data_IF_672414274669
#
_entry.id   IF_672414274669
#
_cell.length_a   1.000
_cell.length_b   1.000
_cell.length_c   1.000
_cell.angle_alpha   90.00
_cell.angle_beta   90.00
_cell.angle_gamma   90.00
#
_symmetry.space_group_name_H-M   'P 1'
#
loop_
_entity.id
_entity.type
_entity.pdbx_description
1 polymer ?
#
# COMPACT_ATOMS: atom_id res chain seq x y z
N UNK A 1 39.46 -20.41 -57.66
CA UNK A 1 39.10 -19.36 -57.04
C UNK A 1 38.10 -19.12 -56.60
N UNK A 2 37.09 -20.07 -55.61
CA UNK A 2 35.21 -19.56 -55.38
C UNK A 2 35.64 -18.70 -54.42
N UNK A 3 35.30 -17.66 -54.73
CA UNK A 3 35.00 -16.38 -53.49
C UNK A 3 33.83 -16.53 -52.45
N UNK A 4 34.16 -17.12 -51.51
CA UNK A 4 33.16 -17.44 -50.15
C UNK A 4 32.12 -15.91 -49.92
N UNK A 5 31.11 -16.46 -51.01
CA UNK A 5 29.95 -15.55 -50.24
C UNK A 5 29.78 -15.13 -48.52
N UNK A 6 29.97 -14.01 -48.16
CA UNK A 6 29.51 -13.37 -46.89
C UNK A 6 28.20 -14.04 -46.59
N UNK A 7 28.25 -14.93 -45.78
CA UNK A 7 27.22 -15.60 -44.69
C UNK A 7 26.48 -14.32 -44.24
N UNK A 8 25.03 -14.41 -45.07
CA UNK A 8 24.16 -13.32 -44.46
C UNK A 8 23.89 -13.58 -42.87
N UNK A 9 24.17 -12.30 -42.30
CA UNK A 9 24.18 -13.12 -40.68
C UNK A 9 22.42 -13.41 -40.36
N UNK A 10 22.63 -13.79 -40.04
CA UNK A 10 21.27 -14.85 -39.26
C UNK A 10 20.94 -13.86 -38.71
N UNK A 11 19.16 -13.45 -39.01
CA UNK A 11 18.73 -12.08 -38.75
C UNK A 11 18.61 -12.39 -37.06
N UNK A 12 19.21 -12.24 -36.41
CA UNK A 12 19.21 -12.77 -34.79
C UNK A 12 17.53 -11.92 -34.45
N UNK A 13 16.84 -13.10 -33.94
CA UNK A 13 15.28 -12.75 -33.47
C UNK A 13 15.32 -11.35 -32.45
N UNK A 14 14.82 -10.33 -32.83
CA UNK A 14 14.68 -9.51 -31.55
C UNK A 14 14.66 -10.04 -30.31
N UNK A 15 15.26 -8.97 -29.37
CA UNK A 15 14.95 -9.18 -27.76
C UNK A 15 13.50 -8.48 -27.63
N UNK A 16 12.77 -9.84 -27.41
CA UNK A 16 11.18 -9.51 -26.55
C UNK A 16 10.97 -9.51 -25.22
N UNK A 17 10.25 -8.64 -24.85
CA UNK A 17 10.27 -8.75 -23.09
C UNK A 17 10.19 -9.92 -22.21
N UNK A 18 9.36 -11.37 -23.17
CA UNK A 18 9.08 -12.39 -22.71
C UNK A 18 10.52 -13.22 -22.36
N UNK A 19 11.58 -12.74 -23.53
CA UNK A 19 12.74 -13.66 -23.29
C UNK A 19 14.11 -12.83 -22.90
N UNK A 20 13.96 -11.69 -21.94
CA UNK A 20 14.61 -11.02 -20.87
C UNK A 20 13.79 -11.00 -19.36
N UNK A 21 12.33 -10.94 -19.39
CA UNK A 21 11.75 -10.92 -18.21
C UNK A 21 10.62 -11.86 -18.12
N UNK A 22 9.86 -12.24 -17.11
CA UNK A 22 9.28 -13.43 -17.28
C UNK A 22 7.75 -12.69 -17.13
N UNK A 23 7.20 -12.09 -17.96
CA UNK A 23 6.03 -11.67 -18.71
C UNK A 23 5.70 -12.30 -19.72
N UNK A 24 3.95 -12.25 -19.42
CA UNK A 24 2.87 -12.88 -20.75
C UNK A 24 2.35 -12.41 -21.12
N UNK A 25 1.95 -12.64 -22.28
CA UNK A 25 0.69 -12.61 -23.30
C UNK A 25 1.03 -11.31 -24.36
N UNK A 26 0.51 -10.04 -24.63
CA UNK A 26 1.14 -9.43 -25.63
C UNK A 26 2.22 -8.70 -25.88
N UNK A 27 2.67 -8.48 -24.04
CA UNK A 27 3.61 -7.92 -24.26
C UNK A 27 4.83 -8.72 -24.17
N UNK A 28 4.60 -10.17 -24.21
CA UNK A 28 6.48 -10.88 -24.26
C UNK A 28 6.37 -11.12 -25.41
N UNK A 29 5.94 -10.66 -26.59
CA UNK A 29 5.74 -10.98 -27.79
C UNK A 29 6.84 -9.39 -28.32
N UNK A 30 6.46 -8.46 -27.75
CA UNK A 30 6.97 -7.42 -28.29
C UNK A 30 8.48 -7.09 -27.64
N UNK A 31 8.94 -6.65 -28.78
CA UNK A 31 10.33 -6.16 -28.91
C UNK A 31 10.91 -5.03 -27.94
N UNK A 32 11.62 -5.09 -27.21
CA UNK A 32 12.25 -3.89 -26.16
C UNK A 32 12.69 -2.70 -27.04
N UNK A 33 11.80 -1.83 -27.18
CA UNK A 33 12.15 -0.31 -27.60
C UNK A 33 13.86 0.56 -26.85
N UNK A 34 13.77 1.50 -27.40
CA UNK A 34 14.64 2.19 -26.64
C UNK A 34 14.08 3.37 -25.66
N UNK A 35 12.67 4.02 -26.32
CA UNK A 35 12.00 4.98 -25.04
C UNK A 35 11.61 4.27 -24.59
N UNK A 36 10.83 2.68 -24.41
CA UNK A 36 10.38 2.19 -23.03
C UNK A 36 11.51 1.74 -21.92
N UNK A 37 12.70 1.64 -22.35
CA UNK A 37 14.32 1.31 -21.61
C UNK A 37 14.49 3.06 -21.04
N UNK A 38 14.44 4.06 -21.79
CA UNK A 38 14.30 5.28 -21.49
C UNK A 38 13.06 5.87 -20.55
N UNK A 39 11.93 5.32 -20.44
CA UNK A 39 11.07 5.53 -19.84
C UNK A 39 11.27 4.74 -18.18
N UNK A 40 11.33 3.53 -18.33
CA UNK A 40 12.04 3.01 -17.39
C UNK A 40 13.16 3.55 -16.53
N UNK A 41 14.27 3.72 -17.03
CA UNK A 41 15.14 4.43 -16.24
C UNK A 41 14.86 5.65 -15.58
N UNK A 42 13.80 6.68 -16.41
CA UNK A 42 13.29 7.67 -15.77
C UNK A 42 12.53 7.67 -14.52
N UNK A 43 11.51 6.48 -14.82
CA UNK A 43 11.23 5.78 -13.68
C UNK A 43 11.64 5.44 -12.05
N UNK A 44 13.15 4.60 -12.41
CA UNK A 44 13.84 4.31 -11.88
C UNK A 44 14.52 5.17 -11.13
N UNK A 45 15.15 6.16 -11.98
CA UNK A 45 15.69 7.48 -10.93
C UNK A 45 14.96 8.37 -10.20
N UNK A 46 13.66 8.08 -10.33
CA UNK A 46 12.61 9.34 -9.83
C UNK A 46 12.31 8.83 -8.56
N UNK A 47 12.13 7.19 -8.43
CA UNK A 47 11.83 6.71 -7.26
C UNK A 47 13.47 6.06 -6.54
N UNK A 48 14.81 5.77 -6.96
CA UNK A 48 15.85 5.69 -6.52
C UNK A 48 16.84 6.75 -5.91
N UNK A 49 16.24 7.96 -6.89
CA UNK A 49 17.38 9.26 -6.60
C UNK A 49 18.66 9.04 -7.06
N UNK A 50 18.95 7.94 -7.91
CA UNK A 50 19.66 7.49 -8.78
C UNK A 50 19.57 6.68 -9.80
N UNK A 51 20.87 6.27 -11.09
CA UNK A 51 20.72 5.32 -11.87
C UNK A 51 21.06 4.08 -11.03
N UNK A 52 19.75 2.79 -11.13
CA UNK A 52 20.09 1.62 -10.23
C UNK A 52 21.05 0.91 -11.61
N UNK A 53 21.97 0.40 -11.13
CA UNK A 53 23.04 -0.45 -12.06
C UNK A 53 22.48 -1.85 -12.11
N UNK A 54 22.24 -2.90 -13.32
CA UNK A 54 21.91 -4.08 -13.51
C UNK A 54 20.48 -4.10 -12.77
N UNK A 55 19.50 -3.36 -12.81
CA UNK A 55 18.13 -3.20 -12.41
C UNK A 55 17.50 -3.37 -14.12
N UNK A 56 16.25 -3.60 -14.11
CA UNK A 56 15.39 -3.78 -15.22
C UNK A 56 15.92 -2.41 -16.18
N UNK A 57 15.56 -1.57 -16.16
CA UNK A 57 16.38 -0.26 -17.11
C UNK A 57 17.57 -0.94 -17.73
N UNK A 58 18.24 -1.01 -17.12
CA UNK A 58 19.58 -1.52 -17.49
C UNK A 58 19.50 -2.51 -18.02
N UNK A 59 19.24 -3.71 -17.83
CA UNK A 59 18.55 -4.48 -18.77
C UNK A 59 17.85 -4.47 -20.36
N UNK A 60 16.66 -3.30 -19.96
CA UNK A 60 16.04 -3.18 -21.20
C UNK A 60 16.97 -2.31 -22.43
N UNK A 61 17.96 -1.42 -21.57
CA UNK A 61 18.37 -0.14 -22.34
C UNK A 61 20.08 -1.24 -22.90
N UNK A 62 20.03 -2.30 -22.77
CA UNK A 62 21.19 -3.77 -22.95
C UNK A 62 20.39 -4.23 -24.51
N UNK A 63 18.89 -4.46 -24.06
CA UNK A 63 18.09 -5.11 -25.05
C UNK A 63 18.04 -4.10 -26.41
N UNK A 64 17.38 -3.43 -26.03
CA UNK A 64 17.18 -2.06 -27.00
C UNK A 64 18.39 -1.81 -27.70
N UNK A 65 19.42 -1.65 -27.12
CA UNK A 65 20.54 -1.09 -28.45
C UNK A 65 20.85 -2.25 -28.41
N UNK A 66 20.47 -3.52 -28.47
CA UNK A 66 20.82 -4.67 -29.12
C UNK A 66 19.49 -4.46 -30.85
N UNK A 67 18.52 -4.30 -30.41
CA UNK A 67 17.57 -4.44 -31.27
C UNK A 67 17.56 -2.84 -32.30
N UNK A 68 18.31 -1.85 -31.36
CA UNK A 68 18.29 -1.04 -32.81
C UNK A 68 19.30 -1.54 -33.63
N UNK A 69 20.66 -1.64 -33.27
CA UNK A 69 21.75 -2.00 -34.20
C UNK A 69 21.31 -3.14 -34.95
N UNK A 70 20.77 -4.16 -34.75
CA UNK A 70 20.14 -4.87 -35.58
C UNK A 70 19.01 -4.62 -36.48
N UNK A 71 18.65 -3.38 -36.44
CA UNK A 71 17.26 -2.61 -37.11
C UNK A 71 16.26 -2.90 -36.96
N UNK A 72 15.40 -4.20 -35.64
CA UNK A 72 14.28 -4.75 -35.47
C UNK A 72 13.63 -3.33 -34.79
N UNK A 73 13.87 -2.47 -34.31
CA UNK A 73 13.36 -0.88 -33.56
C UNK A 73 14.19 0.03 -34.06
N UNK A 74 13.55 1.09 -34.46
CA UNK A 74 13.99 2.86 -34.65
C UNK A 74 14.28 3.77 -33.07
N UNK A 75 14.95 4.37 -33.57
CA UNK A 75 14.99 5.13 -31.84
C UNK A 75 13.51 5.75 -31.75
N UNK A 76 12.59 5.92 -32.78
CA UNK A 76 11.40 6.91 -32.14
C UNK A 76 10.42 5.91 -31.57
N UNK A 77 10.37 4.68 -32.04
CA UNK A 77 9.49 2.84 -31.49
C UNK A 77 8.89 3.12 -30.10
N UNK A 78 8.05 3.17 -29.69
CA UNK A 78 7.15 2.90 -28.12
C UNK A 78 6.84 1.67 -28.43
N UNK A 79 6.87 0.85 -27.69
CA UNK A 79 5.94 -0.84 -27.10
C UNK A 79 4.40 -0.20 -27.14
N UNK A 80 3.36 -0.20 -28.09
CA UNK A 80 2.13 0.74 -28.13
C UNK A 80 0.95 0.07 -27.16
N UNK A 81 1.68 -0.96 -26.19
CA UNK A 81 1.00 -1.15 -24.79
C UNK A 81 1.79 -0.11 -23.44
N UNK A 82 2.59 0.39 -23.83
CA UNK A 82 3.22 1.33 -22.68
C UNK A 82 2.42 2.83 -22.66
N UNK A 83 1.90 2.97 -23.92
CA UNK A 83 1.31 4.04 -23.70
C UNK A 83 -0.10 4.11 -23.25
N UNK A 84 -0.88 3.26 -22.63
CA UNK A 84 -2.29 3.50 -22.10
C UNK A 84 -2.17 2.91 -20.40
N UNK A 85 -1.36 1.45 -20.37
CA UNK A 85 -1.43 1.46 -18.51
C UNK A 85 0.39 1.81 -18.38
N UNK A 86 1.20 2.37 -18.99
CA UNK A 86 2.59 2.83 -18.92
C UNK A 86 3.67 1.90 -18.66
N UNK A 87 4.63 2.66 -17.87
CA UNK A 87 5.86 2.28 -17.60
C UNK A 87 5.94 2.50 -15.86
N UNK A 88 5.73 1.98 -15.12
CA UNK A 88 4.94 2.37 -13.79
C UNK A 88 6.48 1.77 -13.12
N UNK A 89 7.34 2.28 -11.66
CA UNK A 89 7.44 1.75 -10.64
C UNK A 89 7.28 2.21 -9.50
N UNK A 90 6.51 1.99 -8.68
CA UNK A 90 5.29 1.85 -7.83
C UNK A 90 6.50 1.67 -6.24
N UNK A 91 6.13 2.23 -5.18
CA UNK A 91 7.07 2.58 -4.20
C UNK A 91 6.22 2.22 -3.05
N UNK A 92 5.89 0.74 -2.33
CA UNK A 92 5.36 0.57 -1.12
C UNK A 92 6.00 0.39 0.17
N UNK A 93 5.31 1.42 0.86
CA UNK A 93 6.02 1.21 1.74
C UNK A 93 5.46 0.84 3.09
N UNK A 94 6.73 -0.43 3.35
CA UNK A 94 6.28 -1.33 4.75
C UNK A 94 7.10 -1.03 6.36
N UNK A 95 6.47 -1.37 7.17
CA UNK A 95 7.35 -1.18 8.25
C UNK A 95 8.47 -2.11 8.49
N UNK A 96 9.45 -1.15 8.44
CA UNK A 96 11.25 -1.79 8.59
C UNK A 96 11.66 -1.59 6.81
N UNK A 97 10.85 -1.88 5.82
CA UNK A 97 11.15 -1.61 4.68
C UNK A 97 10.27 -0.77 3.63
N UNK A 98 10.69 -1.16 2.24
CA UNK A 98 10.18 -0.41 1.16
C UNK A 98 10.28 -1.60 0.06
N UNK A 99 9.21 -2.10 -0.17
CA UNK A 99 9.05 -2.95 -1.59
C UNK A 99 8.87 -1.73 -2.38
N UNK A 100 9.62 -1.94 -3.78
CA UNK A 100 9.99 -1.22 -5.25
C UNK A 100 9.26 -2.25 -6.06
N UNK A 101 8.49 -1.81 -6.80
CA UNK A 101 7.69 -2.59 -7.70
C UNK A 101 7.64 -1.93 -9.01
N UNK A 102 8.93 -2.81 -9.85
CA UNK A 102 8.77 -2.33 -11.23
C UNK A 102 7.89 -2.89 -12.38
N UNK A 103 7.11 -2.36 -13.06
CA UNK A 103 6.15 -3.19 -14.08
C UNK A 103 5.93 -2.37 -15.20
N UNK A 104 5.53 -2.73 -16.27
CA UNK A 104 5.26 -2.68 -17.71
C UNK A 104 3.55 -3.28 -17.78
N UNK A 105 2.67 -2.28 -18.41
CA UNK A 105 1.61 -2.67 -18.35
C UNK A 105 1.13 -3.45 -17.71
N UNK A 106 1.24 -2.93 -16.18
CA UNK A 106 0.55 -3.80 -15.11
C UNK A 106 1.12 -5.80 -14.84
N UNK A 107 2.56 -5.58 -15.52
CA UNK A 107 3.43 -6.62 -15.75
C UNK A 107 4.77 -6.40 -14.59
N UNK A 108 4.77 -7.33 -13.69
CA UNK A 108 6.32 -6.61 -12.95
C UNK A 108 7.27 -7.58 -13.20
N UNK A 109 8.55 -6.70 -13.77
CA UNK A 109 9.41 -7.04 -14.14
C UNK A 109 10.81 -7.01 -13.38
N UNK A 110 10.31 -6.23 -11.92
CA UNK A 110 11.34 -6.52 -11.37
C UNK A 110 10.59 -5.76 -9.78
N UNK A 111 11.42 -6.82 -8.68
CA UNK A 111 10.91 -6.10 -7.43
C UNK A 111 11.78 -5.87 -6.20
N UNK A 112 12.22 -5.12 -5.89
CA UNK A 112 13.00 -4.74 -4.59
C UNK A 112 12.81 -4.53 -3.02
N UNK A 113 13.41 -5.15 -2.34
CA UNK A 113 13.21 -4.86 -0.75
C UNK A 113 14.59 -4.01 -0.30
N UNK A 114 14.04 -3.02 -0.12
CA UNK A 114 14.94 -2.29 0.29
C UNK A 114 14.95 -1.75 2.23
N UNK A 115 15.70 -2.23 3.01
CA UNK A 115 15.75 -1.52 4.46
C UNK A 115 15.53 -0.51 4.30
N UNK A 116 14.28 0.19 4.65
CA UNK A 116 14.87 1.65 4.87
C UNK A 116 15.62 1.41 6.52
N UNK A 117 16.16 2.92 6.76
CA UNK A 117 16.68 2.92 8.16
C UNK A 117 15.26 3.52 8.83
N UNK A 118 14.82 2.74 9.60
CA UNK A 118 14.14 3.30 10.79
C UNK A 118 14.33 4.29 11.59
N UNK A 119 14.29 5.70 10.70
CA UNK A 119 14.37 7.51 11.70
C UNK A 119 13.70 7.03 13.00
N UNK A 120 14.96 6.94 14.00
CA UNK A 120 14.59 6.49 15.00
C UNK A 120 13.64 7.39 15.78
N UNK A 121 12.66 6.86 15.82
CA UNK A 121 11.32 6.48 16.77
C UNK A 121 10.68 5.92 16.61
N UNK A 122 10.67 4.53 17.12
CA UNK A 122 11.25 3.80 17.87
C UNK A 122 12.37 2.39 17.74
N UNK A 123 13.52 2.02 17.59
CA UNK A 123 13.44 0.76 17.92
C UNK A 123 14.84 0.60 18.91
N UNK A 124 15.20 0.93 20.16
CA UNK A 124 15.71 0.17 21.02
C UNK A 124 15.74 -1.50 20.87
N UNK A 125 16.06 -2.33 20.01
CA UNK A 125 16.77 -3.71 20.43
C UNK A 125 16.44 -4.64 19.54
N UNK A 126 17.77 -5.58 19.38
CA UNK A 126 18.01 -6.53 20.31
C UNK A 126 16.90 -7.65 20.40
N UNK A 127 16.28 -8.79 19.67
CA UNK A 127 15.81 -9.88 19.49
C UNK A 127 14.39 -8.97 18.80
N UNK A 128 13.79 -9.78 18.32
CA UNK A 128 12.08 -9.24 17.27
C UNK A 128 11.27 -9.25 19.06
N UNK A 129 11.40 -8.24 19.99
CA UNK A 129 9.81 -7.63 20.84
C UNK A 129 9.15 -7.24 19.60
N UNK A 130 7.83 -8.21 19.18
CA UNK A 130 7.07 -7.11 18.70
C UNK A 130 6.61 -5.60 19.31
N UNK A 131 6.35 -4.85 18.06
CA UNK A 131 6.25 -3.82 18.71
C UNK A 131 4.84 -3.96 19.20
N UNK A 132 4.21 -3.19 20.22
CA UNK A 132 2.93 -3.08 20.09
C UNK A 132 1.74 -2.98 19.38
N UNK A 133 1.11 -3.32 19.70
CA UNK A 133 -0.09 -2.95 18.73
C UNK A 133 -0.89 -1.75 18.95
N UNK A 134 -1.06 -0.48 18.14
CA UNK A 134 -1.79 0.54 18.43
C UNK A 134 -2.83 0.54 18.72
N UNK A 135 -3.17 1.94 18.76
CA UNK A 135 -4.77 1.92 19.19
C UNK A 135 -4.97 2.43 18.00
N UNK A 136 -4.56 2.94 17.03
CA UNK A 136 -4.46 3.12 15.38
C UNK A 136 -4.91 2.02 14.22
N UNK A 137 -3.96 1.13 14.81
CA UNK A 137 -3.53 0.21 14.04
C UNK A 137 -5.21 -1.19 14.15
N UNK A 138 -5.71 -0.99 15.74
CA UNK A 138 -6.49 -1.91 15.70
C UNK A 138 -8.33 -1.29 15.77
N UNK A 139 -8.09 -0.31 15.29
CA UNK A 139 -9.21 0.63 14.50
C UNK A 139 -8.97 0.15 12.96
N UNK A 140 -7.85 0.68 12.54
CA UNK A 140 -7.40 -0.05 11.19
C UNK A 140 -7.94 -1.82 10.78
N UNK A 141 -8.02 -2.46 11.81
CA UNK A 141 -8.50 -3.68 11.42
C UNK A 141 -10.02 -3.68 11.69
N UNK A 142 -10.60 -3.05 12.35
CA UNK A 142 -11.87 -3.05 12.73
C UNK A 142 -12.53 -2.31 11.44
N UNK A 143 -11.77 -1.71 10.16
CA UNK A 143 -12.24 -1.45 9.19
C UNK A 143 -12.88 -2.50 7.83
N UNK A 144 -11.28 -3.69 8.37
CA UNK A 144 -11.77 -5.16 7.60
C UNK A 144 -12.35 -5.71 8.10
N UNK A 145 -12.35 -5.99 9.35
CA UNK A 145 -13.48 -6.61 10.20
C UNK A 145 -15.33 -6.18 9.99
N UNK A 146 -15.33 -4.99 10.17
CA UNK A 146 -16.53 -4.28 10.26
C UNK A 146 -16.90 -3.30 9.51
N UNK A 147 -15.93 -2.97 8.38
CA UNK A 147 -16.08 -1.88 7.63
C UNK A 147 -17.33 -1.73 6.78
N UNK A 148 -17.89 -2.90 6.44
CA UNK A 148 -19.73 -2.77 5.66
C UNK A 148 -20.70 -2.58 6.61
N UNK A 149 -19.97 -2.64 7.83
CA UNK A 149 -21.34 -2.14 9.34
C UNK A 149 -21.76 -0.63 8.57
N UNK A 150 -22.71 -0.27 8.69
CA UNK A 150 -23.34 1.33 8.57
C UNK A 150 -22.51 1.79 10.41
N UNK A 151 -22.41 3.24 10.18
CA UNK A 151 -21.56 3.88 11.26
C UNK A 151 -22.68 3.93 12.32
N UNK A 152 -22.89 3.31 13.71
CA UNK A 152 -23.91 3.62 14.89
C UNK A 152 -23.18 5.08 15.45
N UNK A 153 -24.24 5.63 16.72
CA UNK A 153 -24.00 6.26 17.65
C UNK A 153 -23.02 5.78 18.41
N UNK A 154 -23.06 4.18 18.65
CA UNK A 154 -22.56 3.02 19.69
C UNK A 154 -21.00 3.62 18.97
N UNK A 155 -20.76 2.91 17.66
CA UNK A 155 -19.58 3.41 16.79
C UNK A 155 -18.53 4.33 17.27
N UNK A 156 -19.65 5.41 16.65
CA UNK A 156 -19.14 7.04 16.68
C UNK A 156 -18.30 7.55 18.47
N UNK A 157 -19.37 6.74 19.41
CA UNK A 157 -18.47 7.11 20.78
C UNK A 157 -17.45 6.17 21.17
N UNK A 158 -17.23 4.68 20.37
CA UNK A 158 -16.27 4.14 20.91
C UNK A 158 -14.92 4.64 20.05
N UNK A 159 -14.94 5.39 18.72
CA UNK A 159 -13.89 5.65 17.93
C UNK A 159 -14.02 7.29 18.57
N UNK A 160 -14.34 7.76 19.54
CA UNK A 160 -14.19 9.15 19.96
C UNK A 160 -13.57 8.49 21.30
N UNK A 161 -14.06 7.53 21.93
CA UNK A 161 -12.74 7.05 23.33
C UNK A 161 -11.34 6.62 22.67
N UNK A 162 -11.40 6.25 21.55
CA UNK A 162 -10.13 5.14 20.91
C UNK A 162 -9.05 6.48 20.78
N UNK A 163 -10.08 7.52 19.72
CA UNK A 163 -9.08 8.68 19.53
C UNK A 163 -8.62 9.80 20.50
N UNK A 164 -9.75 9.74 21.94
CA UNK A 164 -8.70 10.80 22.83
C UNK A 164 -7.73 10.01 23.49
N UNK A 165 -8.12 8.57 23.59
CA UNK A 165 -7.23 7.59 24.11
C UNK A 165 -5.69 7.82 23.37
N UNK A 166 -5.61 7.58 22.27
CA UNK A 166 -4.51 7.47 21.51
C UNK A 166 -4.07 9.07 21.53
N UNK A 167 -4.21 9.92 21.54
CA UNK A 167 -3.99 11.13 21.21
C UNK A 167 -3.53 11.64 22.44
N UNK A 168 -4.40 11.43 23.75
CA UNK A 168 -3.96 12.18 24.89
C UNK A 168 -4.84 13.07 24.93
N UNK A 169 -5.87 13.46 24.45
CA UNK A 169 -6.83 14.52 24.21
C UNK A 169 -8.27 14.22 24.13
N UNK A 170 -8.97 14.52 25.20
CA UNK A 170 -10.45 14.28 24.88
C UNK A 170 -11.20 15.36 24.35
N UNK A 171 -10.33 16.33 24.16
CA UNK A 171 -11.36 16.89 23.01
C UNK A 171 -11.20 17.22 21.72
N UNK A 172 -12.98 16.67 20.59
CA UNK A 172 -12.80 16.28 19.71
C UNK A 172 -12.14 17.17 18.57
N UNK A 173 -11.50 16.60 17.99
CA UNK A 173 -10.78 18.10 16.86
C UNK A 173 -11.27 17.80 15.47
N UNK A 174 -11.72 19.13 15.56
CA UNK A 174 -12.37 19.42 14.08
C UNK A 174 -11.75 18.64 12.82
N UNK A 175 -12.92 17.64 12.43
CA UNK A 175 -12.26 16.82 10.75
C UNK A 175 -11.11 15.59 11.26
N UNK A 176 -11.13 15.54 12.81
CA UNK A 176 -10.73 14.30 13.61
C UNK A 176 -11.55 13.20 13.24
N UNK A 177 -11.23 12.03 13.53
CA UNK A 177 -11.86 10.59 13.36
C UNK A 177 -13.22 10.46 14.05
N UNK A 178 -13.22 11.11 15.54
CA UNK A 178 -14.73 11.54 16.11
C UNK A 178 -15.45 12.26 15.37
N UNK A 179 -14.98 13.19 14.93
CA UNK A 179 -15.87 14.32 14.28
C UNK A 179 -16.56 13.68 12.84
N UNK A 180 -15.86 13.12 12.27
CA UNK A 180 -16.39 12.27 11.05
C UNK A 180 -17.11 10.97 11.37
N UNK A 181 -16.92 10.60 12.55
CA UNK A 181 -17.86 9.21 13.02
C UNK A 181 -19.09 9.86 13.20
N UNK A 182 -19.07 10.57 14.38
CA UNK A 182 -20.51 11.56 14.58
C UNK A 182 -21.17 12.07 13.49
N UNK A 183 -20.52 12.89 13.32
CA UNK A 183 -21.37 13.48 11.84
C UNK A 183 -21.92 12.10 10.81
N UNK A 184 -20.97 10.97 10.60
CA UNK A 184 -21.41 9.55 9.83
C UNK A 184 -22.74 8.73 10.33
N UNK A 185 -22.54 9.10 11.79
CA UNK A 185 -23.75 8.29 12.67
C UNK A 185 -24.95 9.57 12.60
N UNK A 186 -24.81 10.59 12.69
CA UNK A 186 -26.01 11.56 12.44
C UNK A 186 -26.41 11.66 11.32
N UNK A 187 -25.80 11.48 9.91
CA UNK A 187 -26.01 11.13 9.16
C UNK A 187 -26.91 10.50 8.67
N UNK A 188 -26.22 9.26 9.14
CA UNK A 188 -26.98 7.72 8.95
C UNK A 188 -28.48 7.16 9.40
N UNK A 189 -28.66 8.65 11.03
CA UNK A 189 -30.04 8.50 11.13
C UNK A 189 -31.31 8.73 10.53
N UNK A 190 -30.97 9.49 9.67
CA UNK A 190 -31.72 10.07 8.92
C UNK A 190 -32.08 9.29 7.13
N UNK A 191 -31.34 7.96 6.99
CA UNK A 191 -31.02 7.27 5.94
C UNK A 191 -31.66 5.89 6.48
N UNK A 192 -32.98 5.76 5.23
CA UNK A 192 -33.71 4.51 5.50
C UNK A 192 -32.93 3.22 4.76
N UNK A 193 -32.08 3.02 4.13
CA UNK A 193 -31.81 2.12 3.54
C UNK A 193 -30.25 2.01 3.63
N UNK A 194 -29.62 0.77 4.14
CA UNK A 194 -27.99 0.93 4.55
C UNK A 194 -27.33 0.98 3.15
N UNK A 195 -27.84 0.62 2.22
CA UNK A 195 -26.98 1.02 1.40
C UNK A 195 -26.09 2.86 0.81
N UNK A 196 -27.13 3.13 1.13
CA UNK A 196 -26.82 4.86 1.40
C UNK A 196 -26.12 5.61 2.67
N UNK A 197 -25.76 4.38 3.54
CA UNK A 197 -25.32 4.98 4.62
C UNK A 197 -23.46 5.07 4.46
N UNK A 198 -23.20 6.05 5.21
CA UNK A 198 -22.07 6.02 5.77
C UNK A 198 -21.01 4.72 6.24
N UNK A 199 -20.34 4.00 5.99
CA UNK A 199 -20.21 2.85 6.42
C UNK A 199 -18.66 3.33 7.59
N UNK A 200 -18.42 1.70 8.68
CA UNK A 200 -16.97 1.73 9.17
C UNK A 200 -15.85 2.17 8.39
N UNK A 201 -15.95 1.80 6.97
CA UNK A 201 -14.36 2.00 6.49
C UNK A 201 -14.44 3.32 6.13
N UNK A 202 -15.31 3.88 5.71
CA UNK A 202 -15.11 5.31 5.31
C UNK A 202 -14.58 6.37 5.87
N UNK A 203 -14.98 5.96 7.38
CA UNK A 203 -14.63 7.01 8.19
C UNK A 203 -13.43 6.33 8.68
N UNK A 204 -13.44 4.89 8.95
CA UNK A 204 -11.67 4.88 9.27
C UNK A 204 -10.55 4.37 7.90
N UNK A 205 -11.07 4.97 7.05
CA UNK A 205 -9.58 4.79 5.87
C UNK A 205 -8.65 5.97 6.61
N UNK A 206 -7.45 5.73 6.30
CA UNK A 206 -6.42 6.35 6.55
C UNK A 206 -6.14 6.74 7.97
N UNK A 207 -6.76 6.26 8.95
CA UNK A 207 -6.72 6.21 10.02
C UNK A 207 -5.40 6.24 11.16
N UNK A 208 -4.18 5.79 10.43
CA UNK A 208 -3.30 5.76 11.39
C UNK A 208 -2.28 7.48 10.78
N UNK A 209 -2.90 8.00 9.38
CA UNK A 209 -2.25 9.46 9.80
C UNK A 209 -3.14 10.19 10.15
N UNK A 210 -4.38 10.34 10.44
CA UNK A 210 -5.35 10.99 11.26
C UNK A 210 -4.92 10.96 12.52
N UNK A 211 -4.29 9.92 13.18
CA UNK A 211 -3.62 9.96 14.82
C UNK A 211 -2.10 10.08 15.14
N UNK A 212 -1.76 11.67 15.12
CA UNK A 212 -0.78 12.43 15.19
C UNK A 212 0.30 11.53 16.45
N UNK A 213 -0.46 11.17 17.35
CA UNK A 213 0.44 11.00 18.70
C UNK A 213 -0.15 9.29 19.11
N UNK A 214 -0.57 8.66 18.43
CA UNK A 214 -0.92 7.07 18.30
C UNK A 214 0.03 6.28 19.44
N UNK A 215 -0.88 5.73 20.28
CA UNK A 215 -0.07 4.85 21.35
C UNK A 215 -0.22 3.20 21.41
N UNK A 216 0.42 2.34 21.77
CA UNK A 216 0.24 1.33 22.16
C UNK A 216 -1.14 1.07 23.33
N UNK A 217 -2.16 0.06 22.54
CA UNK A 217 -3.15 -0.18 23.25
C UNK A 217 -3.08 -1.15 24.62
N UNK A 218 -3.53 -0.54 25.17
CA UNK A 218 -3.56 -1.21 26.99
C UNK A 218 -5.02 -1.69 27.02
N UNK A 219 -5.30 -2.63 28.34
CA UNK A 219 -6.53 -3.02 29.07
C UNK A 219 -7.39 -2.32 29.63
N UNK A 220 -6.75 -1.01 29.76
CA UNK A 220 -7.00 0.54 30.12
C UNK A 220 -8.08 1.13 29.32
N UNK A 221 -7.20 0.93 28.04
CA UNK A 221 -7.29 1.36 26.68
C UNK A 221 -9.06 0.66 26.16
N UNK A 222 -8.23 -0.10 26.01
CA UNK A 222 -9.27 -1.65 25.94
C UNK A 222 -11.18 -1.66 26.70
N UNK A 223 -11.05 -1.09 27.96
CA UNK A 223 -12.30 -0.71 28.43
C UNK A 223 -12.87 0.35 28.40
N UNK A 224 -12.11 1.50 28.68
CA UNK A 224 -12.95 2.77 28.39
C UNK A 224 -13.35 2.89 26.83
N UNK A 225 -13.22 2.51 25.87
CA UNK A 225 -13.49 2.15 24.39
C UNK A 225 -14.80 1.15 24.69
N UNK A 226 -14.49 0.04 25.53
CA UNK A 226 -16.01 -0.86 25.52
C UNK A 226 -16.60 -0.04 26.54
N UNK A 227 -16.33 0.85 27.84
CA UNK A 227 -17.27 1.52 28.10
C UNK A 227 -18.25 2.55 27.12
N UNK A 228 -17.43 3.35 26.37
CA UNK A 228 -18.28 3.91 25.63
C UNK A 228 -18.97 3.31 25.09
N UNK A 229 -18.85 2.50 24.22
CA UNK A 229 -19.78 1.98 23.43
C UNK A 229 -20.77 1.05 24.05
N UNK A 230 -20.68 0.72 25.04
CA UNK A 230 -21.94 0.40 26.47
C UNK A 230 -22.49 1.91 26.92
N UNK A 231 -21.65 2.58 27.08
CA UNK A 231 -23.03 3.19 27.92
C UNK A 231 -23.55 3.94 26.56
N UNK A 232 -23.65 3.97 25.35
CA UNK A 232 -24.18 4.94 24.32
C UNK A 232 -25.26 3.27 23.11
N UNK A 233 -25.03 2.01 24.53
CA UNK A 233 -25.97 1.08 23.13
C UNK A 233 -27.08 0.86 24.07
N UNK A 234 -27.98 0.79 23.69
CA UNK A 234 -29.81 0.48 23.94
C UNK A 234 -29.31 -1.22 24.77
N UNK A 235 -28.87 -2.00 23.70
CA UNK A 235 -28.83 -3.70 24.04
C UNK A 235 -27.35 -4.35 25.10
N UNK A 236 -26.49 -2.87 25.25
CA UNK A 236 -25.12 -3.28 26.03
C UNK A 236 -24.52 -4.42 25.85
N UNK A 237 -24.09 -4.56 24.39
CA UNK A 237 -23.72 -5.36 23.82
C UNK A 237 -22.52 -4.82 22.93
N UNK A 238 -21.48 -5.33 23.11
CA UNK A 238 -20.26 -5.00 21.89
C UNK A 238 -20.35 -5.42 20.57
N UNK A 239 -20.58 -4.77 19.42
CA UNK A 239 -20.40 -5.65 18.34
C UNK A 239 -19.33 -6.59 17.68
N UNK A 240 -19.18 -7.99 17.91
CA UNK A 240 -17.91 -8.84 17.64
C UNK A 240 -17.53 -7.57 16.11
N UNK A 241 -16.31 -7.61 16.42
CA UNK A 241 -15.56 -7.16 14.82
C UNK A 241 -15.47 -5.91 15.09
N UNK A 242 -16.20 -5.17 15.95
CA UNK A 242 -15.99 -3.95 16.09
C UNK A 242 -15.00 -3.16 16.92
N UNK A 243 -15.26 -1.73 16.85
CA UNK A 243 -14.56 -0.65 17.54
C UNK A 243 -13.65 -1.14 18.79
N UNK A 244 -14.08 -1.66 19.56
CA UNK A 244 -13.94 -2.01 21.22
C UNK A 244 -13.74 -3.38 21.10
N UNK A 245 -13.83 -4.03 20.42
CA UNK A 245 -13.74 -5.69 19.98
C UNK A 245 -12.05 -5.99 19.27
N UNK A 246 -11.58 -4.59 18.57
CA UNK A 246 -10.67 -5.30 17.85
C UNK A 246 -9.13 -4.47 19.02
N UNK A 247 -9.65 -3.20 19.73
CA UNK A 247 -9.15 -2.66 20.99
C UNK A 247 -8.72 -3.45 21.89
N UNK A 248 -9.70 -4.29 22.30
CA UNK A 248 -9.55 -5.65 23.37
C UNK A 248 -8.43 -6.45 22.62
N UNK A 249 -8.63 -6.81 21.55
CA UNK A 249 -7.88 -7.73 20.86
C UNK A 249 -6.21 -7.22 20.93
N UNK A 250 -6.04 -5.88 20.73
CA UNK A 250 -4.90 -5.68 20.08
C UNK A 250 -4.23 -4.87 21.35
N UNK A 251 -4.84 -4.97 22.96
CA UNK A 251 -4.67 -4.94 24.13
C UNK A 251 -4.37 -6.08 24.79
N UNK A 252 -4.77 -7.07 24.43
CA UNK A 252 -4.78 -8.68 24.54
C UNK A 252 -3.33 -9.32 24.11
N UNK A 253 -2.89 -8.74 22.94
CA UNK A 253 -2.05 -9.22 22.17
C UNK A 253 -0.69 -8.60 22.99
N UNK A 254 -0.78 -7.22 22.90
CA UNK A 254 0.64 -6.22 23.33
C UNK A 254 0.95 -7.06 25.05
N UNK A 255 -0.31 -7.91 25.83
CA UNK A 255 -0.12 -7.84 27.19
C UNK A 255 0.43 -9.46 27.24
N UNK A 256 0.92 -10.50 26.01
CA UNK A 256 1.08 -11.64 26.08
C UNK A 256 2.39 -11.45 25.53
N UNK A 257 2.89 -10.36 24.69
CA UNK A 257 4.59 -9.97 24.05
C UNK A 257 5.32 -9.38 24.93
N UNK A 258 4.47 -8.56 26.02
CA UNK A 258 5.33 -7.82 27.30
C UNK A 258 5.38 -8.78 28.06
#
# INVERSE_FOLDING_TARGET
MSQEQPQRPETEQPLKYGGVFNVKGELAEQPIAPQDAAMMQSAEAMVFGKNQKGGPASIMQAAAAKNERSGHVSHEDTAQLAGDEGVTVAETKLPGRRIITESVAGQVLGQYVEPLPVTAAAATGGDVEEAPITIGEALAATALTAGEKPVEQTDAAAIQAAEARATGSSVVTPGGLAATAQSAASANEGLAQDVDKIKLNDVLTGVAAKLPADKAATRQDAQGVMEAELRNNPSLTAYPGGVAASVVAAARLNERSS
#
